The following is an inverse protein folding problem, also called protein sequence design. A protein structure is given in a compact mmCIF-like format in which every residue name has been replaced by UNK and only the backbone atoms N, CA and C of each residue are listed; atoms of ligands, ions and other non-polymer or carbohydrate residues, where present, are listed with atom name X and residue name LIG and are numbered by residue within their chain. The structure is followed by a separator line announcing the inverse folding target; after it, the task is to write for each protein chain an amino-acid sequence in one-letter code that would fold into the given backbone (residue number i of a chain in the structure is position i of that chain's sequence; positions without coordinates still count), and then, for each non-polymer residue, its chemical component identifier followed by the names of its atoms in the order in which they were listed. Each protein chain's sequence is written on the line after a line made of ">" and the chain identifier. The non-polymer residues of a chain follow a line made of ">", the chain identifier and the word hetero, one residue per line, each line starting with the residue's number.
data_IF_828203648721
#
_entry.id   IF_828203648721
#
_cell.length_a   1.000
_cell.length_b   1.000
_cell.length_c   1.000
_cell.angle_alpha   90.00
_cell.angle_beta   90.00
_cell.angle_gamma   90.00
#
_symmetry.space_group_name_H-M   'P 1'
#
loop_
_entity.id
_entity.type
_entity.pdbx_description
1 polymer ?
#
# COMPACT_ATOMS: atom_id res chain seq x y z
N UNK A 1 11.65 2.19 8.99
CA UNK A 1 11.09 2.44 7.68
C UNK A 1 9.60 2.33 7.22
N UNK A 2 8.83 2.89 6.85
CA UNK A 2 6.97 3.51 6.73
C UNK A 2 6.75 2.21 6.24
N UNK A 3 7.40 1.51 5.05
CA UNK A 3 7.01 0.35 4.13
C UNK A 3 6.67 -0.83 4.79
N UNK A 4 8.13 -1.26 6.26
CA UNK A 4 7.72 -1.95 6.78
C UNK A 4 6.08 -2.19 7.66
N UNK A 5 6.04 -1.19 8.00
CA UNK A 5 4.73 -1.16 8.71
C UNK A 5 3.34 -0.94 8.15
N UNK A 6 3.48 -0.74 6.70
CA UNK A 6 2.00 -0.62 5.81
C UNK A 6 1.93 -1.92 5.84
N UNK A 7 3.04 -2.48 5.69
CA UNK A 7 3.17 -4.33 5.29
C UNK A 7 2.39 -4.80 6.23
N UNK A 8 2.92 -4.87 7.25
CA UNK A 8 2.45 -5.62 8.96
C UNK A 8 0.84 -5.03 8.91
N UNK A 9 0.56 -4.00 8.44
CA UNK A 9 -0.75 -3.51 9.22
C UNK A 9 -1.49 -4.26 8.34
N UNK A 10 -1.05 -4.47 6.75
CA UNK A 10 -2.17 -5.06 5.66
C UNK A 10 -2.33 -6.38 5.89
N UNK A 11 -1.30 -7.21 6.23
CA UNK A 11 -1.09 -8.28 6.66
C UNK A 11 -1.96 -8.58 7.47
N UNK A 12 -2.09 -7.69 8.94
CA UNK A 12 -2.93 -7.57 10.01
C UNK A 12 -4.36 -7.39 9.45
N UNK A 13 -4.59 -6.59 8.78
CA UNK A 13 -6.11 -6.23 7.89
C UNK A 13 -6.87 -7.26 7.37
N UNK A 14 -5.69 -7.91 6.53
CA UNK A 14 -6.97 -8.35 5.55
C UNK A 14 -6.25 -9.95 5.70
N UNK A 15 -5.33 -10.45 6.78
CA UNK A 15 -5.39 -11.84 6.95
C UNK A 15 -4.10 -12.62 5.40
N UNK A 16 -4.32 -11.86 4.36
CA UNK A 16 -3.06 -12.40 3.38
C UNK A 16 -1.65 -12.19 3.34
N UNK A 17 -0.55 -12.63 3.14
CA UNK A 17 0.62 -12.37 2.94
C UNK A 17 0.97 -11.75 2.46
N UNK A 18 2.10 -10.56 2.67
CA UNK A 18 2.35 -9.48 2.09
C UNK A 18 3.69 -9.46 1.56
N UNK A 19 3.93 -9.44 0.18
CA UNK A 19 5.47 -9.39 -0.57
C UNK A 19 5.82 -8.15 -0.64
N UNK A 20 7.14 -7.92 -0.56
CA UNK A 20 7.87 -6.73 -1.65
C UNK A 20 8.41 -7.34 -2.24
N UNK A 21 7.93 -6.04 -3.86
CA UNK A 21 8.43 -6.14 -4.70
C UNK A 21 7.75 -7.45 -5.74
N UNK A 22 7.76 -8.31 -4.94
CA UNK A 22 7.69 -9.60 -5.85
C UNK A 22 6.49 -10.68 -5.08
N UNK A 23 5.62 -11.69 -5.43
CA UNK A 23 5.58 -12.97 -5.06
C UNK A 23 6.12 -14.10 -5.03
N UNK A 24 6.67 -14.84 -4.29
CA UNK A 24 6.77 -16.47 -4.47
C UNK A 24 5.57 -16.72 -5.68
N UNK A 25 6.72 -17.80 -6.84
CA UNK A 25 5.86 -18.19 -7.80
C UNK A 25 4.51 -19.22 -7.30
N UNK A 26 4.76 -20.29 -6.30
CA UNK A 26 3.74 -20.98 -6.37
C UNK A 26 2.71 -19.99 -5.00
N UNK A 27 2.64 -19.11 -4.80
CA UNK A 27 1.43 -18.31 -4.04
C UNK A 27 0.42 -17.39 -4.66
N UNK A 28 -0.91 -18.32 -5.43
CA UNK A 28 -1.71 -17.16 -6.03
C UNK A 28 -2.36 -16.11 -5.06
N UNK A 29 -2.66 -15.90 -3.88
CA UNK A 29 -3.39 -15.37 -3.13
C UNK A 29 -2.49 -14.75 -2.40
N UNK A 30 -2.30 -13.33 -2.19
CA UNK A 30 -1.62 -12.27 -1.70
C UNK A 30 -1.37 -10.80 -1.68
N UNK A 31 -0.70 -9.87 -1.48
CA UNK A 31 -0.62 -8.86 -1.63
C UNK A 31 0.92 -8.68 -2.19
N UNK A 32 1.19 -7.90 -2.97
CA UNK A 32 2.93 -7.47 -3.73
C UNK A 32 2.40 -5.89 -3.10
N UNK A 33 3.49 -5.24 -2.50
CA UNK A 33 4.07 -3.95 -2.33
C UNK A 33 5.01 -3.40 -2.89
N UNK A 34 4.91 -1.80 -3.35
CA UNK A 34 6.54 -0.94 -3.81
C UNK A 34 6.29 0.13 -3.49
N UNK A 35 7.57 0.99 -3.51
CA UNK A 35 7.64 2.14 -3.47
C UNK A 35 7.90 2.63 -4.58
N UNK A 36 7.00 3.30 -5.51
CA UNK A 36 6.92 3.93 -6.79
C UNK A 36 7.54 4.93 -7.15
N UNK A 37 7.50 6.25 -6.11
CA UNK A 37 8.16 7.14 -5.90
C UNK A 37 8.04 8.09 -5.11
N UNK A 38 9.32 9.08 -4.61
CA UNK A 38 9.63 9.70 -3.67
C UNK A 38 9.63 11.17 -3.99
N UNK A 39 8.64 12.04 -3.06
CA UNK A 39 8.82 13.27 -3.17
C UNK A 39 9.03 14.23 -2.04
N UNK A 40 10.25 14.71 -2.03
CA UNK A 40 10.55 15.69 -1.26
C UNK A 40 10.29 16.63 -1.21
N UNK A 41 8.82 17.09 -0.43
CA UNK A 41 8.97 18.74 -0.90
C UNK A 41 10.21 19.50 -0.09
N UNK A 42 11.02 20.26 -0.96
CA UNK A 42 11.82 21.12 -0.22
C UNK A 42 11.00 22.64 -0.01
N UNK A 43 10.35 22.76 1.35
CA UNK A 43 9.41 23.76 2.22
C UNK A 43 10.38 24.63 2.52
N UNK A 44 11.67 24.90 2.40
CA UNK A 44 12.31 26.06 2.84
C UNK A 44 12.46 26.76 4.62
N UNK A 45 11.63 25.75 4.70
CA UNK A 45 11.68 26.10 6.38
C UNK A 45 12.12 25.45 7.64
N UNK A 46 12.62 25.64 8.01
CA UNK A 46 13.97 24.94 8.67
C UNK A 46 13.08 24.45 10.21
N UNK A 47 13.28 23.35 9.66
CA UNK A 47 12.59 22.05 10.76
C UNK A 47 12.11 20.79 10.47
N UNK A 48 11.05 21.01 9.68
CA UNK A 48 10.09 19.77 9.45
C UNK A 48 10.27 19.43 8.29
N UNK A 49 10.96 18.32 8.07
CA UNK A 49 11.61 17.61 6.46
C UNK A 49 10.10 16.32 6.43
N UNK A 50 9.03 16.96 5.86
CA UNK A 50 7.71 16.06 5.20
C UNK A 50 8.58 15.35 4.14
N UNK A 51 8.48 13.81 4.42
CA UNK A 51 8.24 12.77 2.51
C UNK A 51 6.52 12.79 2.62
N UNK A 52 6.57 12.67 1.37
CA UNK A 52 5.49 12.15 0.53
C UNK A 52 5.90 11.11 -0.22
N UNK A 53 5.69 9.83 -0.19
CA UNK A 53 5.75 8.75 -0.88
C UNK A 53 4.45 7.88 -1.47
N UNK A 54 4.67 7.38 -2.85
CA UNK A 54 3.52 6.42 -3.35
C UNK A 54 3.89 5.14 -2.88
N UNK A 55 3.01 4.58 -2.65
CA UNK A 55 3.70 2.87 -2.18
C UNK A 55 1.85 2.32 -3.33
N UNK A 56 2.18 1.43 -3.74
CA UNK A 56 1.52 0.55 -4.91
C UNK A 56 1.49 -0.64 -4.25
N UNK A 57 0.23 -1.05 -3.88
CA UNK A 57 -0.17 -2.56 -3.25
C UNK A 57 -1.10 -3.17 -4.67
N UNK A 58 -0.46 -4.25 -5.03
CA UNK A 58 -1.28 -4.94 -5.87
C UNK A 58 -1.64 -6.13 -5.54
N UNK A 59 -3.03 -6.46 -5.06
CA UNK A 59 -3.63 -7.64 -4.80
C UNK A 59 -3.79 -8.54 -5.56
N UNK A 60 -3.15 -9.98 -5.85
CA UNK A 60 -3.49 -11.16 -6.43
C UNK A 60 -4.46 -12.10 -5.98
N UNK A 61 -5.33 -12.77 -6.25
CA UNK A 61 -6.27 -13.81 -5.97
C UNK A 61 -6.50 -14.49 -7.55
N UNK A 62 -7.23 -15.58 -7.20
CA UNK A 62 -7.81 -16.54 -8.21
C UNK A 62 -9.30 -15.54 -8.21
N UNK A 63 -10.25 -15.22 -7.30
CA UNK A 63 -11.20 -14.65 -7.19
C UNK A 63 -11.02 -13.13 -7.20
N UNK A 64 -11.39 -12.77 -8.72
CA UNK A 64 -11.67 -11.07 -8.85
C UNK A 64 -12.87 -10.60 -7.64
N UNK A 65 -13.74 -10.85 -7.07
CA UNK A 65 -14.71 -10.71 -5.67
C UNK A 65 -13.60 -10.62 -4.66
N UNK A 66 -12.44 -11.56 -4.64
CA UNK A 66 -11.58 -11.34 -3.16
C UNK A 66 -11.08 -10.10 -3.20
N UNK A 67 -10.56 -9.80 -4.24
CA UNK A 67 -9.04 -8.68 -4.78
C UNK A 67 -9.65 -7.35 -4.63
N UNK A 68 -11.98 -7.04 -5.08
CA UNK A 68 -12.30 -5.84 -4.41
C UNK A 68 -12.76 -5.86 -3.07
N UNK A 69 -13.18 -6.66 -2.60
CA UNK A 69 -13.31 -6.75 -0.89
C UNK A 69 -12.09 -6.56 -0.47
N UNK A 70 -10.64 -6.86 -0.74
CA UNK A 70 -9.62 -6.41 -0.16
C UNK A 70 -9.38 -5.45 -0.29
N UNK A 71 -9.38 -5.31 -1.82
CA UNK A 71 -9.20 -3.22 -1.97
C UNK A 71 -9.84 -2.55 -0.50
N UNK A 72 -11.29 -2.94 -0.56
CA UNK A 72 -12.03 -2.18 0.28
C UNK A 72 -11.60 -2.31 1.96
N UNK A 73 -11.49 -3.01 2.07
CA UNK A 73 -10.23 -2.87 3.86
C UNK A 73 -9.36 -2.64 3.78
N UNK A 74 -8.80 -2.16 2.42
CA UNK A 74 -7.39 -1.27 2.98
C UNK A 74 -7.90 -0.08 2.58
N UNK A 75 -8.66 0.78 1.66
CA UNK A 75 -9.33 1.88 1.35
C UNK A 75 -10.04 2.05 2.70
N UNK A 76 -11.22 1.73 3.40
CA UNK A 76 -11.58 1.82 4.73
C UNK A 76 -10.66 2.16 5.87
N UNK A 77 -9.45 1.40 5.70
CA UNK A 77 -8.79 1.71 6.69
C UNK A 77 -7.79 2.52 6.84
N UNK A 78 -7.58 3.29 5.42
CA UNK A 78 -6.27 4.09 5.49
C UNK A 78 -6.30 5.36 4.80
N UNK A 79 -7.38 5.17 3.63
CA UNK A 79 -8.05 6.41 3.04
C UNK A 79 -8.54 7.44 3.77
N UNK A 80 -7.62 8.58 3.80
CA UNK A 80 -8.02 10.08 4.41
C UNK A 80 -7.41 10.02 6.47
N UNK A 81 -6.39 8.84 6.46
CA UNK A 81 -6.58 8.64 8.07
C UNK A 81 -5.25 10.31 7.55
N UNK A 82 -5.55 11.46 8.99
CA UNK A 82 -4.54 12.05 9.07
C UNK A 82 -4.44 12.57 10.48
N UNK A 83 -2.96 12.76 10.61
CA UNK A 83 -2.29 12.64 12.57
C UNK A 83 -2.55 11.35 12.67
N UNK A 84 -1.84 10.66 12.29
CA UNK A 84 -2.54 9.12 12.92
C UNK A 84 -1.09 8.21 12.76
N UNK A 85 -1.48 7.07 13.49
CA UNK A 85 -0.19 5.59 13.07
C UNK A 85 -0.95 4.74 12.76
N UNK A 86 0.07 3.66 11.79
CA UNK A 86 0.16 2.56 10.99
C UNK A 86 0.76 1.81 11.72
N UNK A 87 0.58 0.65 12.34
CA UNK A 87 1.53 -0.11 13.06
C UNK A 87 2.31 0.56 13.88
N UNK A 88 1.83 1.74 14.58
CA UNK A 88 2.25 2.29 15.65
C UNK A 88 3.31 3.95 15.00
N UNK A 89 3.45 3.61 14.03
CA UNK A 89 4.41 4.72 12.78
C UNK A 89 2.98 5.80 12.75
N UNK A 90 4.01 6.96 13.16
CA UNK A 90 3.17 8.34 12.94
C UNK A 90 3.04 8.38 11.32
N UNK A 91 2.21 8.95 10.81
CA UNK A 91 1.94 9.63 9.61
C UNK A 91 0.72 10.72 9.79
N UNK A 92 1.29 11.79 8.86
CA UNK A 92 0.37 12.83 8.72
C UNK A 92 -0.76 12.69 7.69
N UNK A 93 -0.88 12.23 6.95
CA UNK A 93 -2.34 12.14 5.97
C UNK A 93 -1.67 11.13 4.88
N UNK A 94 -2.77 10.04 4.47
CA UNK A 94 -3.11 9.29 3.26
C UNK A 94 -3.77 9.32 2.51
N UNK A 95 -3.57 9.37 1.43
CA UNK A 95 -4.13 9.81 0.18
C UNK A 95 -4.34 8.48 -0.76
N UNK A 96 -6.15 8.45 -1.04
CA UNK A 96 -5.92 7.43 -2.26
C UNK A 96 -5.07 7.87 -3.91
N UNK A 97 -4.37 6.83 -4.08
CA UNK A 97 -3.95 7.20 -5.65
C UNK A 97 -4.66 6.54 -6.46
N UNK A 98 -3.47 5.86 -7.53
CA UNK A 98 -3.91 5.28 -8.94
C UNK A 98 -4.40 3.98 -8.71
N UNK A 99 -5.22 4.05 -9.80
CA UNK A 99 -5.59 2.48 -9.41
C UNK A 99 -5.81 1.45 -11.34
N UNK A 100 -5.33 0.40 -11.28
CA UNK A 100 -5.38 -0.95 -12.14
C UNK A 100 -6.28 -2.07 -11.97
N UNK A 101 -6.90 -2.30 -12.94
CA UNK A 101 -7.38 -4.09 -12.69
C UNK A 101 -7.06 -4.69 -13.85
N UNK A 102 -6.14 -5.71 -13.80
CA UNK A 102 -5.80 -6.80 -15.03
C UNK A 102 -6.34 -8.06 -14.28
N UNK A 103 -5.96 -9.43 -15.77
CA UNK A 103 -6.45 -10.56 -15.33
C UNK A 103 -4.92 -11.30 -16.00
N UNK A 104 -4.33 -12.14 -15.35
CA UNK A 104 -2.70 -12.92 -15.49
C UNK A 104 -3.64 -14.12 -15.63
N UNK A 105 -3.28 -14.27 -17.34
CA UNK A 105 -3.66 -15.45 -17.81
C UNK A 105 -2.74 -16.88 -17.91
N UNK A 106 -1.42 -16.13 -17.36
CA UNK A 106 -0.63 -17.60 -17.25
C UNK A 106 -0.53 -18.47 -15.63
N UNK A 107 -1.15 -17.59 -14.63
CA UNK A 107 -1.31 -17.93 -13.35
C UNK A 107 -2.95 -18.17 -13.16
N UNK A 108 -3.69 -17.21 -14.01
CA UNK A 108 -5.15 -17.84 -14.06
C UNK A 108 -5.93 -16.86 -12.70
N UNK A 109 -5.39 -15.86 -12.20
CA UNK A 109 -5.24 -14.79 -11.40
C UNK A 109 -5.52 -13.20 -11.58
N UNK A 110 -6.65 -12.75 -10.87
CA UNK A 110 -7.00 -11.44 -11.29
C UNK A 110 -5.90 -10.56 -10.10
N UNK A 111 -5.15 -9.45 -10.74
CA UNK A 111 -4.53 -8.35 -10.08
C UNK A 111 -5.19 -6.92 -10.15
N UNK A 112 -5.18 -6.45 -8.69
CA UNK A 112 -5.96 -5.45 -8.61
C UNK A 112 -4.55 -4.49 -7.89
N UNK A 113 -4.72 -3.47 -8.88
CA UNK A 113 -3.54 -2.55 -7.90
C UNK A 113 -4.02 -1.03 -7.66
N UNK A 114 -3.48 -0.96 -6.42
CA UNK A 114 -4.13 0.40 -5.69
C UNK A 114 -2.82 1.19 -5.66
N UNK A 115 -2.64 2.12 -5.67
CA UNK A 115 -1.95 3.42 -4.88
C UNK A 115 -1.93 3.72 -3.89
N UNK A 116 -1.36 4.18 -2.59
CA UNK A 116 -1.61 4.84 -1.52
C UNK A 116 -0.43 5.88 -1.25
N UNK A 117 -0.46 7.43 -1.48
CA UNK A 117 0.19 8.25 -1.21
C UNK A 117 0.47 9.06 0.49
N UNK A 118 1.61 8.16 0.99
CA UNK A 118 1.66 8.53 2.51
C UNK A 118 2.47 9.66 2.07
N UNK A 119 1.88 10.53 3.64
CA UNK A 119 2.81 11.73 4.06
C UNK A 119 3.25 11.40 5.94
N UNK A 120 4.35 11.87 5.55
CA UNK A 120 5.25 11.56 7.03
C UNK A 120 6.47 12.26 7.42
N UNK A 121 6.75 12.04 8.49
CA UNK A 121 8.21 13.19 8.70
C UNK A 121 9.29 12.21 8.43
N UNK A 122 10.17 12.58 8.03
CA UNK A 122 11.52 11.98 7.65
C UNK A 122 11.87 11.62 9.36
N UNK A 123 12.17 10.41 9.61
CA UNK A 123 13.10 10.03 10.85
C UNK A 123 14.44 9.84 10.81
#
# INVERSE_FOLDING_TARGET
>A
MLDIHLKNDAERLTGLPVYPLQRPDDVNECIVYQVVSDFKPDTGLAGVSLITQRYQFKIISPSRVKTIETEKILLQAWEGLAHDKIDGYPVQFIARGGFTEDFDSQDAVWCRSRDFIVTHNEV
#
